data_IF_368737652798
#
_entry.id   IF_368737652798
#
_cell.length_a   1.000
_cell.length_b   1.000
_cell.length_c   1.000
_cell.angle_alpha   90.00
_cell.angle_beta   90.00
_cell.angle_gamma   90.00
#
_symmetry.space_group_name_H-M   'P 1'
#
loop_
_entity.id
_entity.type
_entity.pdbx_description
1 polymer ?
#
# COMPACT_ATOMS: atom_id res chain seq x y z
N UNK A 1 -2.15 1.84 -5.27
CA UNK A 1 -1.27 3.13 -5.59
C UNK A 1 -1.03 3.09 -7.60
N UNK A 2 -1.34 4.36 -8.21
CA UNK A 2 -1.73 4.42 -9.48
C UNK A 2 0.18 4.02 -10.00
N UNK A 3 -0.05 3.70 -11.40
CA UNK A 3 1.36 3.39 -12.07
C UNK A 3 1.76 5.32 -12.56
N UNK A 4 1.56 5.97 -11.74
CA UNK A 4 2.29 7.50 -12.54
C UNK A 4 4.00 7.87 -11.88
N UNK A 5 4.20 8.33 -13.31
CA UNK A 5 5.45 8.72 -13.91
C UNK A 5 6.18 8.53 -12.54
N UNK A 6 5.90 9.69 -11.15
CA UNK A 6 6.44 9.96 -10.23
C UNK A 6 7.15 8.37 -9.70
N UNK A 7 6.69 7.24 -10.11
CA UNK A 7 6.73 6.00 -9.24
C UNK A 7 7.24 4.99 -10.53
N UNK A 8 7.75 5.04 -11.70
CA UNK A 8 8.18 5.11 -12.86
C UNK A 8 9.27 3.67 -12.71
N UNK A 9 8.75 2.25 -12.74
CA UNK A 9 9.63 1.21 -12.66
C UNK A 9 10.06 0.89 -10.84
N UNK A 10 9.29 1.49 -10.24
CA UNK A 10 9.58 1.40 -8.58
C UNK A 10 8.49 0.89 -7.71
N UNK A 11 7.22 0.36 -8.61
CA UNK A 11 6.54 -0.62 -8.09
C UNK A 11 6.59 -1.92 -8.38
N UNK A 12 7.14 -2.39 -7.48
CA UNK A 12 7.92 -4.32 -7.71
C UNK A 12 6.70 -5.32 -7.94
N UNK A 13 5.65 -4.87 -7.36
CA UNK A 13 4.86 -5.46 -6.80
C UNK A 13 3.70 -5.14 -6.12
N UNK A 14 1.98 -5.79 -6.88
CA UNK A 14 1.12 -5.18 -6.56
C UNK A 14 -0.01 -5.97 -6.33
N UNK A 15 -1.10 -5.99 -4.96
CA UNK A 15 -1.94 -7.02 -4.51
C UNK A 15 -3.29 -6.44 -4.45
N UNK A 16 -4.27 -6.52 -4.93
CA UNK A 16 -5.65 -6.19 -4.31
C UNK A 16 -6.18 -7.46 -3.24
N UNK A 17 -5.92 -6.29 -1.52
CA UNK A 17 -6.39 -7.43 -0.60
C UNK A 17 -7.63 -7.30 -0.35
N UNK A 18 -8.36 -6.40 -0.74
CA UNK A 18 -10.15 -5.91 -0.59
C UNK A 18 -11.00 -6.87 -0.09
N UNK A 19 -10.61 -8.66 -0.60
CA UNK A 19 -11.69 -9.55 -0.14
C UNK A 19 -11.17 -10.40 1.03
N UNK A 20 -9.85 -10.14 1.63
CA UNK A 20 -9.53 -10.47 2.48
C UNK A 20 -8.69 -11.80 1.60
N UNK A 21 -8.40 -12.12 0.82
CA UNK A 21 -7.42 -12.56 -0.58
C UNK A 21 -6.81 -12.01 -1.31
N UNK A 22 -5.37 -12.03 -1.01
CA UNK A 22 -4.00 -11.11 -1.66
C UNK A 22 -4.63 -11.88 -3.46
N UNK A 23 -4.89 -10.38 -4.16
CA UNK A 23 -4.51 -10.91 -5.63
C UNK A 23 -3.69 -9.77 -6.48
N UNK A 24 -2.90 -10.45 -7.27
CA UNK A 24 -1.77 -10.26 -8.06
C UNK A 24 -2.73 -9.31 -9.11
N UNK A 25 -2.48 -8.03 -8.85
CA UNK A 25 -3.32 -7.42 -9.73
C UNK A 25 -2.23 -5.93 -10.67
N UNK A 26 -3.00 -5.49 -11.68
CA UNK A 26 -2.00 -3.68 -11.87
C UNK A 26 -2.02 -3.57 -10.97
N UNK A 27 -1.14 -2.24 -10.76
CA UNK A 27 -1.24 -0.91 -9.83
C UNK A 27 -2.58 -0.28 -10.07
N UNK A 28 -3.25 0.07 -9.28
CA UNK A 28 -4.52 0.78 -9.10
C UNK A 28 -4.66 1.49 -8.04
N UNK A 29 -5.41 2.46 -7.95
CA UNK A 29 -5.59 3.25 -6.77
C UNK A 29 -6.73 4.27 -6.97
N UNK A 30 -7.77 4.04 -7.28
CA UNK A 30 -9.30 4.37 -7.35
C UNK A 30 -10.01 5.47 -6.58
N UNK A 31 -9.32 5.66 -5.21
CA UNK A 31 -9.39 6.82 -4.50
C UNK A 31 -8.57 7.44 -4.14
N UNK A 32 -7.37 7.78 -4.22
CA UNK A 32 -5.81 8.88 -4.72
C UNK A 32 -5.38 8.79 -3.64
N UNK A 33 -5.71 8.38 -1.96
CA UNK A 33 -5.48 8.68 -1.00
C UNK A 33 -4.07 7.89 -0.91
N UNK A 34 -3.82 6.66 -0.98
CA UNK A 34 -2.85 5.82 -1.33
C UNK A 34 -1.23 6.10 -1.75
N UNK A 35 -1.81 6.65 -3.05
CA UNK A 35 -0.85 7.16 -4.12
C UNK A 35 -0.50 8.23 -3.66
N UNK A 36 -1.22 9.33 -3.48
CA UNK A 36 -0.81 10.75 -1.97
C UNK A 36 0.30 10.10 -1.22
N UNK A 37 0.49 9.17 -0.22
CA UNK A 37 0.51 8.98 0.83
C UNK A 37 1.93 7.90 0.37
N UNK A 38 2.12 7.78 -1.05
CA UNK A 38 3.16 6.87 -1.30
C UNK A 38 4.14 7.71 -2.35
N UNK A 39 3.19 9.22 -2.83
CA UNK A 39 4.21 10.13 -2.92
C UNK A 39 5.40 10.76 -2.21
N UNK A 40 4.51 10.97 -0.85
CA UNK A 40 5.01 11.34 0.48
C UNK A 40 6.31 10.81 0.79
N UNK A 41 6.33 9.38 0.66
CA UNK A 41 7.30 8.45 0.92
C UNK A 41 8.43 8.82 0.18
N UNK A 42 7.86 8.53 -1.27
CA UNK A 42 9.29 8.44 -2.47
C UNK A 42 8.89 8.71 -3.37
N UNK A 43 7.99 9.67 -3.78
CA UNK A 43 7.93 10.32 -5.45
C UNK A 43 9.26 10.65 -6.11
N UNK A 44 9.15 10.20 -7.49
CA UNK A 44 10.71 11.11 -7.60
C UNK A 44 10.03 12.23 -9.35
N UNK A 45 9.98 12.95 -9.24
CA UNK A 45 9.53 14.27 -10.04
C UNK A 45 10.17 15.35 -9.50
N UNK A 46 10.45 16.14 -10.74
CA UNK A 46 11.07 17.09 -10.38
C UNK A 46 10.56 18.76 -9.41
N UNK A 47 9.29 18.24 -9.47
CA UNK A 47 7.89 19.53 -8.79
C UNK A 47 7.74 18.85 -7.47
N UNK A 48 8.01 17.67 -7.18
CA UNK A 48 7.46 16.98 -6.08
C UNK A 48 8.28 15.57 -5.63
N UNK A 49 9.14 15.60 -4.75
CA UNK A 49 10.22 14.75 -4.26
C UNK A 49 9.76 13.88 -2.60
N UNK A 50 9.55 12.61 -2.50
CA UNK A 50 9.51 12.17 -1.42
C UNK A 50 10.57 12.01 -0.71
N UNK A 51 10.73 11.86 0.59
CA UNK A 51 11.72 11.83 1.74
C UNK A 51 12.66 10.69 1.04
N UNK A 52 11.87 9.37 0.79
CA UNK A 52 12.91 8.53 0.18
C UNK A 52 13.12 7.98 -1.37
N UNK A 53 13.29 9.25 -2.88
CA UNK A 53 12.81 8.83 -3.44
C UNK A 53 13.58 7.75 -4.43
N UNK A 54 14.66 6.69 -3.79
CA UNK A 54 14.78 5.80 -4.52
C UNK A 54 14.58 4.55 -4.22
N UNK A 55 13.59 4.09 -3.15
CA UNK A 55 12.73 3.58 -2.60
C UNK A 55 12.25 2.78 -3.57
N UNK A 56 12.09 1.26 -3.05
CA UNK A 56 11.14 0.74 -4.10
C UNK A 56 9.78 0.35 -3.54
N UNK A 57 8.51 -0.16 -4.10
CA UNK A 57 7.14 -0.03 -3.68
C UNK A 57 6.38 -1.80 -3.66
N UNK A 58 6.08 -2.10 -2.43
CA UNK A 58 5.04 -3.00 -2.79
C UNK A 58 3.58 -2.41 -2.54
N UNK A 59 2.80 -2.44 -3.20
CA UNK A 59 1.57 -1.94 -3.48
C UNK A 59 0.63 -3.43 -2.94
N UNK A 60 -0.21 -3.03 -1.47
CA UNK A 60 -0.83 -4.01 -0.98
C UNK A 60 -2.18 -3.05 -0.57
N UNK A 61 -3.24 -3.26 -1.34
CA UNK A 61 -4.43 -2.48 -1.35
C UNK A 61 -5.44 -2.81 -0.43
N UNK A 62 -5.81 -2.16 0.68
CA UNK A 62 -6.64 -2.87 1.64
C UNK A 62 -8.25 -2.39 1.60
N UNK A 63 -8.44 -1.03 1.13
CA UNK A 63 -9.25 -0.43 0.88
C UNK A 63 -9.83 -0.13 -0.48
N UNK A 64 -11.06 -0.12 -0.52
CA UNK A 64 -11.87 0.14 -1.73
C UNK A 64 -11.92 1.89 -2.52
N UNK A 65 -12.56 1.50 -3.46
CA UNK A 65 -12.58 2.87 -3.75
C UNK A 65 -13.06 4.38 -3.38
N UNK A 66 -13.85 3.79 -2.27
CA UNK A 66 -14.70 4.99 -1.51
C UNK A 66 -13.62 5.12 -0.09
N UNK A 67 -12.64 4.67 0.22
CA UNK A 67 -11.50 4.75 1.04
C UNK A 67 -12.01 3.60 2.44
N UNK A 68 -12.75 2.46 2.23
CA UNK A 68 -13.10 2.01 3.15
C UNK A 68 -12.52 0.41 2.86
N UNK A 69 -12.34 -0.30 4.03
CA UNK A 69 -12.00 -1.46 4.27
C UNK A 69 -12.10 -2.09 5.60
N UNK A 70 -11.97 -3.53 5.73
CA UNK A 70 -12.26 -3.52 6.56
C UNK A 70 -10.76 -4.43 7.60
N UNK A 71 -11.13 -4.77 8.78
CA UNK A 71 -10.01 -5.49 9.47
C UNK A 71 -9.06 -6.37 9.40
N UNK A 72 -10.48 -7.38 8.87
CA UNK A 72 -9.91 -8.77 8.24
C UNK A 72 -8.84 -8.53 7.01
N UNK A 73 -9.08 -7.45 5.99
CA UNK A 73 -8.36 -7.23 4.80
C UNK A 73 -7.17 -6.60 4.97
N UNK A 74 -7.09 -5.97 6.56
CA UNK A 74 -6.04 -5.38 6.94
C UNK A 74 -4.73 -6.50 7.13
N UNK A 75 -5.35 -7.27 8.25
CA UNK A 75 -4.70 -8.89 8.90
C UNK A 75 -4.19 -9.85 8.00
N UNK A 76 -4.82 -9.88 6.62
CA UNK A 76 -4.81 -10.68 5.49
C UNK A 76 -3.36 -9.87 4.99
N UNK A 77 -3.11 -8.62 4.57
CA UNK A 77 -2.20 -7.92 3.97
C UNK A 77 -1.05 -8.13 4.60
N UNK A 78 -1.31 -7.25 6.24
CA UNK A 78 0.06 -7.81 6.87
C UNK A 78 0.86 -9.46 7.10
N UNK A 79 -0.01 -10.78 7.33
CA UNK A 79 -0.11 -11.99 6.92
C UNK A 79 1.17 -12.36 5.20
N UNK A 80 0.74 -11.59 4.59
CA UNK A 80 0.95 -11.43 2.89
C UNK A 80 2.18 -10.63 3.18
N UNK A 81 2.57 -9.45 3.80
CA UNK A 81 3.72 -8.93 3.42
C UNK A 81 5.14 -9.49 4.84
N UNK A 82 4.39 -10.32 5.88
CA UNK A 82 5.55 -10.86 6.65
C UNK A 82 5.77 -12.31 5.71
N UNK A 83 4.79 -13.17 5.28
CA UNK A 83 4.92 -14.43 4.23
C UNK A 83 5.90 -13.91 3.15
N UNK A 84 5.46 -12.95 2.23
CA UNK A 84 6.63 -12.27 1.22
C UNK A 84 7.92 -11.57 1.82
N UNK A 85 8.47 -11.15 2.97
CA UNK A 85 9.27 -10.50 3.61
C UNK A 85 10.72 -10.43 2.71
N UNK A 86 11.00 -11.68 2.87
CA UNK A 86 12.40 -11.91 2.10
C UNK A 86 12.12 -12.01 0.39
N UNK A 87 11.02 -12.14 -0.13
CA UNK A 87 10.75 -12.18 -1.86
C UNK A 87 10.74 -11.49 -2.19
N UNK A 88 10.60 -9.63 -1.75
CA UNK A 88 10.09 -8.59 -2.00
C UNK A 88 11.37 -7.47 -1.07
N UNK A 89 12.01 -8.10 -0.41
CA UNK A 89 12.60 -7.46 0.81
C UNK A 89 12.19 -6.18 1.43
N UNK A 90 11.00 -6.58 2.06
CA UNK A 90 9.81 -5.90 2.83
C UNK A 90 10.69 -5.54 4.07
N UNK A 91 10.78 -4.39 4.23
CA UNK A 91 11.54 -3.29 5.67
C UNK A 91 10.45 -2.65 6.12
N UNK A 92 10.30 -1.86 5.85
CA UNK A 92 8.71 -1.16 6.32
C UNK A 92 7.64 -0.86 6.13
N UNK A 93 6.49 -1.34 6.96
CA UNK A 93 5.13 -1.34 6.02
C UNK A 93 4.25 -0.06 6.59
N UNK A 94 3.77 0.66 5.73
CA UNK A 94 3.44 1.89 6.56
C UNK A 94 1.54 1.60 6.16
N UNK A 95 0.98 2.07 7.46
CA UNK A 95 -0.48 2.43 7.55
C UNK A 95 -0.94 3.24 8.22
N UNK A 96 -1.34 3.89 6.92
CA UNK A 96 -2.07 5.55 6.78
C UNK A 96 -3.18 5.74 7.05
N UNK A 97 -3.90 4.54 7.84
CA UNK A 97 -5.48 4.34 8.34
C UNK A 97 -5.36 4.03 9.91
N UNK A 98 -6.96 4.13 10.18
CA UNK A 98 -7.60 3.58 11.23
C UNK A 98 -8.78 3.47 11.28
N UNK A 99 -9.46 3.16 12.42
CA UNK A 99 -10.93 3.07 13.14
C UNK A 99 -10.64 3.44 14.62
N UNK A 100 -11.79 3.62 14.79
CA UNK A 100 -12.26 3.98 16.10
C UNK A 100 -12.21 2.41 17.11
N UNK A 101 -11.86 2.25 18.05
CA UNK A 101 -11.74 1.38 19.36
C UNK A 101 -13.53 0.95 19.26
N UNK A 102 -13.62 -0.02 18.98
CA UNK A 102 -15.38 0.33 19.64
C UNK A 102 -15.53 -0.95 20.65
N UNK A 103 -14.32 -1.76 21.06
CA UNK A 103 -14.77 -2.62 22.02
C UNK A 103 -12.97 -3.10 22.47
N UNK A 104 -13.07 -3.28 23.82
CA UNK A 104 -11.40 -3.64 24.05
C UNK A 104 -10.31 -4.58 23.48
N UNK A 105 -9.35 -4.26 23.20
CA UNK A 105 -8.19 -5.31 23.16
C UNK A 105 -7.94 -6.61 23.96
N UNK A 106 -9.29 -7.10 24.29
CA UNK A 106 -9.08 -8.68 25.04
C UNK A 106 -8.02 -9.40 24.64
#
# INVERSE_FOLDING_TARGET
>A
MAPIPAFNGRITAFYDVTTGVPIATLPSDEYGHGTHVAGLIGANDSNYMGVAPAVTFVGLKVLNKNGKGSTSSVIAALEFAVANRARFNIQVVNLSLGHVILAPAA
#
